data_IF_074936051875
#
_entry.id   IF_074936051875
#
_cell.length_a   1.000
_cell.length_b   1.000
_cell.length_c   1.000
_cell.angle_alpha   90.00
_cell.angle_beta   90.00
_cell.angle_gamma   90.00
#
_symmetry.space_group_name_H-M   'P 1'
#
loop_
_entity.id
_entity.type
_entity.pdbx_description
1 polymer ?
#
# COMPACT_ATOMS: atom_id res chain seq x y z
N UNK A 1 -14.32 11.20 -4.49
CA UNK A 1 -13.51 11.06 -3.36
C UNK A 1 -12.11 10.45 -4.18
N UNK A 2 -11.46 10.69 -4.46
CA UNK A 2 -9.97 9.94 -5.73
C UNK A 2 -9.35 9.57 -4.72
N UNK A 3 -8.59 8.64 -4.28
CA UNK A 3 -7.63 7.74 -3.58
C UNK A 3 -6.47 8.16 -4.74
N UNK A 4 -5.38 8.10 -4.85
CA UNK A 4 -4.01 8.32 -5.50
C UNK A 4 -3.37 6.78 -5.09
N UNK A 5 -3.26 5.83 -5.99
CA UNK A 5 -2.59 4.44 -5.46
C UNK A 5 -1.37 4.67 -6.13
N UNK A 6 -0.70 5.71 -6.26
CA UNK A 6 0.13 6.43 -7.03
C UNK A 6 0.13 7.21 -8.48
N UNK A 7 1.00 7.33 -9.44
CA UNK A 7 0.65 7.96 -10.46
C UNK A 7 1.01 7.11 -11.65
N UNK A 8 2.03 5.94 -11.29
CA UNK A 8 2.16 5.44 -12.59
C UNK A 8 0.82 4.93 -13.21
N UNK A 9 1.49 4.28 -14.48
CA UNK A 9 -0.01 3.34 -14.77
C UNK A 9 0.33 1.95 -14.54
N UNK A 10 1.27 1.67 -14.32
CA UNK A 10 1.85 0.35 -13.85
C UNK A 10 1.93 -0.03 -12.11
N UNK A 11 1.18 -0.56 -12.43
CA UNK A 11 0.63 -1.63 -10.76
C UNK A 11 1.90 -2.83 -10.92
N UNK A 12 2.27 -3.02 -9.83
CA UNK A 12 3.19 -4.31 -9.39
C UNK A 12 2.43 -5.19 -8.39
N UNK A 13 2.20 -6.46 -8.58
CA UNK A 13 2.05 -7.39 -7.61
C UNK A 13 2.62 -7.84 -6.83
N UNK A 14 3.19 -7.95 -5.62
CA UNK A 14 4.01 -7.96 -4.54
C UNK A 14 4.08 -9.64 -3.88
N UNK A 15 2.77 -10.15 -4.03
CA UNK A 15 2.23 -11.40 -3.51
C UNK A 15 1.32 -10.81 -2.27
N UNK A 16 1.25 -12.25 -0.94
CA UNK A 16 0.21 -12.08 -0.40
C UNK A 16 0.92 -11.71 1.08
N UNK A 17 0.36 -11.20 1.88
CA UNK A 17 0.71 -11.04 3.77
C UNK A 17 0.11 -12.24 4.04
N UNK A 18 0.51 -12.67 5.42
CA UNK A 18 0.34 -14.07 6.16
C UNK A 18 -1.10 -13.66 6.48
N UNK A 19 -2.40 -14.50 7.45
CA UNK A 19 -3.25 -14.46 7.64
C UNK A 19 -3.50 -13.03 8.65
N UNK A 20 -4.01 -11.61 8.44
CA UNK A 20 -4.22 -10.85 9.18
C UNK A 20 -5.70 -10.75 9.44
N UNK A 21 -5.94 -10.26 10.54
CA UNK A 21 -8.07 -9.95 10.61
C UNK A 21 -7.67 -8.80 10.09
N UNK A 22 -8.90 -8.56 8.99
CA UNK A 22 -9.00 -7.32 8.28
C UNK A 22 -9.89 -6.28 9.24
N UNK A 23 -9.81 -5.20 9.50
CA UNK A 23 -10.41 -4.43 10.74
C UNK A 23 -11.77 -3.97 9.79
N UNK A 24 -12.24 -4.34 8.66
CA UNK A 24 -13.32 -3.77 7.86
C UNK A 24 -14.74 -5.24 8.03
N UNK A 25 -13.86 -6.70 7.88
CA UNK A 25 -15.08 -7.60 7.84
C UNK A 25 -14.75 -8.31 8.89
N UNK A 26 -14.30 -7.98 10.07
CA UNK A 26 -13.12 -9.22 11.05
C UNK A 26 -12.80 -10.67 10.74
N UNK A 27 -12.70 -10.68 9.57
CA UNK A 27 -12.04 -12.19 8.69
C UNK A 27 -10.61 -12.13 8.87
N UNK A 28 -10.30 -13.25 8.97
CA UNK A 28 -8.35 -13.35 9.26
C UNK A 28 -8.48 -14.28 7.45
N UNK A 29 -8.00 -13.09 7.12
CA UNK A 29 -7.75 -13.26 5.34
C UNK A 29 -5.96 -12.86 4.96
N UNK A 30 -5.33 -13.26 4.25
CA UNK A 30 -4.21 -12.80 3.19
C UNK A 30 -4.70 -11.80 2.57
N UNK A 31 -4.50 -10.84 2.95
CA UNK A 31 -4.22 -9.21 2.23
C UNK A 31 -3.18 -9.99 0.62
N UNK A 32 -3.84 -9.49 -0.28
CA UNK A 32 -2.61 -9.38 -1.40
C UNK A 32 -2.31 -8.12 -1.73
N UNK A 33 -0.80 -7.60 -1.90
CA UNK A 33 0.31 -6.83 -1.86
C UNK A 33 -0.18 -6.02 -2.97
N UNK A 34 0.21 -4.35 -3.18
CA UNK A 34 0.51 -4.48 -4.37
C UNK A 34 1.10 -3.18 -4.73
N UNK A 35 2.30 -2.39 -4.99
CA UNK A 35 3.13 -1.20 -4.99
C UNK A 35 2.61 -0.76 -6.62
N UNK A 36 2.64 0.94 -6.75
CA UNK A 36 2.58 1.60 -7.43
C UNK A 36 3.99 2.93 -7.07
N UNK A 37 4.21 3.37 -7.77
CA UNK A 37 4.82 4.30 -7.79
C UNK A 37 4.01 5.98 -8.15
N UNK A 38 4.91 6.48 -7.00
CA UNK A 38 4.41 8.21 -7.07
C UNK A 38 5.27 9.41 -7.23
N UNK A 39 5.45 9.22 -8.44
CA UNK A 39 6.53 10.15 -9.27
C UNK A 39 6.28 11.83 -8.77
N UNK A 40 6.94 12.84 -7.97
CA UNK A 40 6.30 13.90 -7.97
C UNK A 40 7.62 14.69 -8.35
N UNK A 41 7.78 16.17 -9.12
CA UNK A 41 8.67 17.09 -9.55
C UNK A 41 8.88 18.43 -7.86
N UNK A 42 10.05 18.18 -7.07
CA UNK A 42 9.80 19.24 -6.29
C UNK A 42 9.84 20.36 -7.04
N UNK A 43 8.99 21.49 -6.94
CA UNK A 43 9.35 22.86 -7.63
C UNK A 43 10.23 23.39 -7.24
N UNK A 44 10.83 23.27 -6.09
CA UNK A 44 11.97 24.35 -5.40
C UNK A 44 13.49 23.96 -5.68
N UNK A 45 13.53 22.57 -6.27
CA UNK A 45 15.04 21.67 -6.80
C UNK A 45 14.74 20.97 -7.65
N UNK A 46 15.43 20.79 -8.58
CA UNK A 46 15.52 19.97 -9.61
C UNK A 46 15.36 18.29 -9.70
N UNK A 47 15.25 18.16 -8.80
CA UNK A 47 15.18 16.83 -8.13
C UNK A 47 13.64 16.19 -8.07
N UNK A 48 13.59 14.90 -8.58
CA UNK A 48 12.28 14.04 -8.78
C UNK A 48 11.91 12.93 -7.36
N UNK A 49 10.72 13.45 -6.77
CA UNK A 49 10.42 12.46 -5.37
C UNK A 49 9.69 11.16 -6.02
N UNK A 50 10.58 10.34 -6.15
CA UNK A 50 10.19 8.74 -6.30
C UNK A 50 9.46 8.21 -4.88
N UNK A 51 8.53 8.30 -5.01
CA UNK A 51 8.17 7.33 -3.73
C UNK A 51 7.33 5.73 -4.24
N UNK A 52 7.75 4.61 -3.56
CA UNK A 52 6.77 3.38 -3.88
C UNK A 52 5.67 3.48 -2.95
N UNK A 53 3.88 3.74 -3.63
CA UNK A 53 3.02 3.62 -2.59
C UNK A 53 2.76 2.17 -2.66
N UNK A 54 2.43 1.18 -1.45
CA UNK A 54 2.29 0.34 -1.02
C UNK A 54 0.82 0.18 -0.42
N UNK A 55 -0.07 -0.61 -1.44
CA UNK A 55 -1.75 -0.97 -1.13
C UNK A 55 -1.83 -1.86 -0.91
N UNK A 56 -2.62 -2.57 0.01
CA UNK A 56 -3.44 -3.85 0.49
C UNK A 56 -4.82 -4.04 0.39
N UNK A 57 -5.09 -5.03 -0.21
CA UNK A 57 -6.78 -5.41 -0.98
C UNK A 57 -7.36 -6.77 -0.03
N UNK A 58 -7.98 -6.65 0.68
CA UNK A 58 -8.89 -7.58 0.93
C UNK A 58 -9.64 -8.54 -0.01
N UNK A 59 -9.47 -9.64 0.34
CA UNK A 59 -10.23 -10.67 -0.95
C UNK A 59 -11.39 -10.56 -0.72
N UNK A 60 -12.11 -10.50 0.68
CA UNK A 60 -13.81 -11.05 0.94
C UNK A 60 -14.19 -9.20 1.03
N UNK A 61 -13.67 -8.21 0.99
CA UNK A 61 -14.24 -6.99 1.92
C UNK A 61 -14.18 -6.06 0.74
N UNK A 62 -13.09 -6.64 -0.61
CA UNK A 62 -12.84 -5.57 -1.06
C UNK A 62 -12.07 -3.86 -0.84
N UNK A 63 -11.84 -3.60 0.70
CA UNK A 63 -11.31 -2.76 1.34
C UNK A 63 -10.13 -2.62 0.88
N UNK A 64 -9.55 -1.48 0.70
CA UNK A 64 -7.78 -1.15 0.94
C UNK A 64 -7.63 -0.94 1.68
N UNK A 65 -6.24 -1.05 1.70
CA UNK A 65 -5.44 -0.41 3.33
C UNK A 65 -4.15 0.21 1.95
N UNK A 66 -3.43 1.24 2.98
CA UNK A 66 -1.77 1.39 2.80
C UNK A 66 -1.16 0.99 3.98
N UNK A 67 0.22 1.00 3.72
CA UNK A 67 1.10 0.95 4.57
C UNK A 67 2.32 1.52 4.31
N UNK A 68 3.42 1.67 5.17
CA UNK A 68 4.45 2.48 4.73
C UNK A 68 5.14 2.12 4.23
N UNK A 69 6.49 2.73 3.50
CA UNK A 69 7.45 2.02 2.45
C UNK A 69 8.14 1.61 2.79
N UNK A 70 8.73 1.58 4.31
CA UNK A 70 9.48 0.45 5.14
C UNK A 70 8.82 -0.96 4.95
N UNK A 71 7.77 -0.93 5.46
CA UNK A 71 7.18 -2.53 5.83
C UNK A 71 6.39 -2.83 4.24
N UNK A 72 6.28 -2.05 2.76
CA UNK A 72 5.87 -2.31 2.10
C UNK A 72 6.77 -3.29 1.07
N UNK A 73 8.28 -2.38 1.62
CA UNK A 73 9.16 -2.88 0.92
C UNK A 73 10.01 -4.47 1.87
N UNK A 74 9.51 -4.62 3.00
CA UNK A 74 9.83 -5.57 3.67
C UNK A 74 8.92 -7.03 3.35
N UNK A 75 7.62 -6.80 2.68
CA UNK A 75 6.48 -7.32 2.54
C UNK A 75 7.71 -7.82 0.73
N UNK A 76 7.45 -7.21 0.48
CA UNK A 76 8.12 -7.16 -0.98
C UNK A 76 9.23 -7.89 -1.19
N UNK A 77 10.45 -7.78 -0.65
CA UNK A 77 11.29 -8.44 -0.10
C UNK A 77 10.92 -10.37 0.57
N UNK A 78 9.59 -10.50 1.08
CA UNK A 78 9.33 -11.65 1.65
C UNK A 78 8.96 -12.09 3.35
N UNK A 79 9.22 -10.87 3.70
CA UNK A 79 8.94 -10.80 5.20
C UNK A 79 7.85 -10.68 5.16
N UNK A 80 6.58 -11.96 5.50
CA UNK A 80 5.18 -11.93 5.01
C UNK A 80 4.62 -11.44 6.94
N UNK A 81 5.57 -10.89 7.71
CA UNK A 81 5.33 -10.65 9.28
C UNK A 81 5.29 -9.22 9.03
N UNK A 82 6.11 -8.85 8.00
CA UNK A 82 6.07 -6.73 7.95
C UNK A 82 4.73 -5.88 8.22
N UNK A 83 4.06 -6.65 8.39
CA UNK A 83 2.66 -5.93 8.38
C UNK A 83 1.52 -6.46 9.48
N UNK A 84 0.91 -5.84 10.60
CA UNK A 84 0.39 -6.60 11.36
C UNK A 84 -1.38 -5.67 11.27
N UNK A 85 -2.25 -6.36 11.88
CA UNK A 85 -3.90 -5.43 12.06
C UNK A 85 -3.33 -4.09 12.46
N UNK A 86 -2.39 -3.26 13.26
CA UNK A 86 -2.49 -2.14 13.89
C UNK A 86 -1.67 -1.15 12.59
N UNK A 87 -0.88 -1.46 11.56
CA UNK A 87 -0.04 -0.72 10.39
C UNK A 87 -0.66 -0.74 9.25
N UNK A 88 -2.33 -1.95 9.25
CA UNK A 88 -3.08 -1.01 8.10
C UNK A 88 -4.06 0.20 8.10
N UNK A 89 -3.38 1.09 7.42
CA UNK A 89 -3.37 2.60 7.52
C UNK A 89 -5.10 2.85 6.32
N UNK A 90 -5.79 3.61 6.97
CA UNK A 90 -6.91 4.02 5.60
C UNK A 90 -5.89 4.92 4.52
N UNK A 91 -6.17 5.01 3.50
CA UNK A 91 -5.70 5.44 2.04
C UNK A 91 -5.91 7.19 2.58
N UNK A 92 -4.41 7.56 2.55
CA UNK A 92 -4.25 8.98 2.56
C UNK A 92 -5.08 10.11 1.84
N UNK A 93 -5.82 10.89 1.97
CA UNK A 93 -6.84 11.63 1.02
C UNK A 93 -5.50 12.48 0.21
N UNK A 94 -5.96 12.97 -0.94
CA UNK A 94 -5.58 13.96 -1.60
C UNK A 94 -4.86 15.25 -1.26
N UNK A 95 -3.43 15.83 -0.23
CA UNK A 95 -3.72 16.78 -0.05
C UNK A 95 -3.46 17.50 -1.63
N UNK A 96 -4.37 18.50 -1.94
CA UNK A 96 -4.04 19.68 -3.65
C UNK A 96 -3.22 20.15 -3.16
#
# INVERSE_FOLDING_TARGET
>A
MEYRLGNSIRVKDKGNTDPIECPNCKNTVRFKVFRNMDLRLIPEYPLINAQGVYFLICPKCASIYTVDEDQGDLLAKGEKYAVGPYDLKKLKEFKK
#
